data_IF_690229583641
#
_entry.id   IF_690229583641
#
_cell.length_a   1.000
_cell.length_b   1.000
_cell.length_c   1.000
_cell.angle_alpha   90.00
_cell.angle_beta   90.00
_cell.angle_gamma   90.00
#
_symmetry.space_group_name_H-M   'P 1'
#
loop_
_entity.id
_entity.type
_entity.pdbx_description
1 polymer ?
#
# COMPACT_ATOMS: atom_id res chain seq x y z
N UNK A 1 76.21 37.09 -17.51
CA UNK A 1 76.21 36.64 -18.66
C UNK A 1 75.18 36.86 -19.56
N UNK A 2 74.25 37.30 -20.73
CA UNK A 2 73.33 36.91 -21.42
C UNK A 2 72.85 35.45 -21.86
N UNK A 3 71.81 35.10 -21.73
CA UNK A 3 71.11 34.77 -23.47
C UNK A 3 70.11 34.61 -23.06
N UNK A 4 68.82 34.62 -24.27
CA UNK A 4 67.80 35.30 -24.73
C UNK A 4 66.41 34.08 -25.38
N UNK A 5 65.12 34.18 -24.69
CA UNK A 5 64.29 34.16 -25.68
C UNK A 5 64.02 32.53 -26.27
N UNK A 6 63.05 32.00 -26.07
CA UNK A 6 61.81 32.15 -26.84
C UNK A 6 60.62 32.27 -26.67
N UNK A 7 59.23 32.78 -27.57
CA UNK A 7 58.21 32.95 -27.08
C UNK A 7 57.55 31.34 -28.16
N UNK A 8 56.17 31.06 -27.13
CA UNK A 8 55.38 29.88 -28.43
C UNK A 8 54.15 30.64 -27.29
N UNK A 9 52.88 31.93 -27.52
CA UNK A 9 52.03 32.00 -27.33
C UNK A 9 51.03 30.54 -28.36
N UNK A 10 50.30 29.72 -27.90
CA UNK A 10 49.42 29.19 -28.10
C UNK A 10 47.92 29.90 -27.83
N UNK A 11 47.81 30.24 -28.74
CA UNK A 11 46.43 31.18 -28.38
C UNK A 11 45.49 30.02 -29.17
N UNK A 12 44.89 29.18 -28.40
CA UNK A 12 43.68 28.32 -28.92
C UNK A 12 42.38 28.74 -28.82
N UNK A 13 42.28 29.13 -30.00
CA UNK A 13 40.51 29.51 -30.10
C UNK A 13 39.67 28.56 -29.94
N UNK A 14 38.95 28.59 -29.05
CA UNK A 14 38.19 27.43 -28.50
C UNK A 14 36.71 28.18 -29.06
N UNK A 15 36.06 26.63 -29.80
CA UNK A 15 35.29 27.37 -30.70
C UNK A 15 33.47 27.39 -29.77
N UNK A 16 32.71 28.57 -30.50
CA UNK A 16 31.74 28.18 -29.66
C UNK A 16 30.82 26.97 -29.72
N UNK A 17 30.97 25.83 -30.47
CA UNK A 17 30.41 25.17 -30.46
C UNK A 17 30.41 23.96 -29.10
N UNK A 18 31.55 24.08 -28.12
CA UNK A 18 31.91 23.30 -26.98
C UNK A 18 31.00 23.67 -25.83
N UNK A 19 30.36 24.80 -25.68
CA UNK A 19 29.60 25.24 -24.33
C UNK A 19 28.09 24.76 -24.57
N UNK A 20 27.67 23.88 -25.24
CA UNK A 20 26.08 23.19 -25.29
C UNK A 20 25.81 21.65 -25.24
N UNK A 21 27.30 21.01 -24.85
CA UNK A 21 27.08 19.66 -24.22
C UNK A 21 27.04 19.46 -22.44
N UNK A 22 27.16 20.70 -22.05
CA UNK A 22 27.66 20.69 -20.52
C UNK A 22 26.08 21.24 -19.44
N UNK A 23 25.34 21.64 -19.99
CA UNK A 23 23.81 21.89 -19.21
C UNK A 23 22.81 20.86 -19.27
N UNK A 24 23.22 18.84 -19.61
CA UNK A 24 22.24 18.26 -19.60
C UNK A 24 22.83 17.01 -18.18
N UNK A 25 23.75 17.82 -17.92
CA UNK A 25 25.10 17.16 -16.66
C UNK A 25 24.38 18.03 -15.30
N UNK A 26 22.77 18.28 -15.71
CA UNK A 26 22.60 19.00 -14.29
C UNK A 26 20.69 18.45 -13.82
N UNK A 27 21.02 17.07 -14.07
CA UNK A 27 19.83 16.39 -13.86
C UNK A 27 20.49 15.70 -12.51
N UNK A 28 19.89 16.79 -11.51
CA UNK A 28 20.10 16.18 -10.38
C UNK A 28 19.54 15.13 -9.83
N UNK A 29 20.38 13.98 -10.09
CA UNK A 29 19.53 12.89 -9.87
C UNK A 29 19.33 12.82 -7.70
N UNK A 30 17.99 12.78 -7.96
CA UNK A 30 17.23 13.15 -6.69
C UNK A 30 18.41 12.34 -5.66
N UNK A 31 18.71 12.52 -4.07
CA UNK A 31 19.65 11.97 -3.62
C UNK A 31 18.90 10.66 -3.35
N UNK A 32 19.93 10.35 -3.79
CA UNK A 32 19.64 8.61 -3.87
C UNK A 32 19.64 7.93 -2.14
N UNK A 33 18.80 8.13 -1.44
CA UNK A 33 18.78 7.61 -0.29
C UNK A 33 19.66 5.96 -0.17
N UNK A 34 20.56 5.78 1.00
CA UNK A 34 20.81 4.56 1.27
C UNK A 34 19.45 3.31 1.41
N UNK A 35 19.51 2.22 -0.05
CA UNK A 35 18.66 1.21 0.34
C UNK A 35 18.95 0.83 1.40
N UNK A 36 18.29 0.65 2.56
CA UNK A 36 18.26 0.17 3.80
C UNK A 36 17.74 -1.46 3.47
N UNK A 37 18.58 -2.47 3.36
CA UNK A 37 18.21 -3.40 3.21
C UNK A 37 18.58 -4.45 4.60
N UNK A 38 17.88 -4.78 4.66
CA UNK A 38 18.01 -6.01 5.95
C UNK A 38 17.73 -7.13 6.22
N UNK A 39 18.41 -8.17 6.94
CA UNK A 39 18.13 -9.76 6.61
C UNK A 39 17.16 -10.07 7.45
N UNK A 40 16.17 -10.87 6.49
CA UNK A 40 14.89 -11.38 6.94
C UNK A 40 15.74 -13.14 6.91
N UNK A 41 14.94 -13.30 8.47
CA UNK A 41 15.12 -14.79 8.77
C UNK A 41 13.95 -15.79 8.52
N UNK A 42 12.74 -15.57 8.73
CA UNK A 42 11.60 -16.31 8.31
C UNK A 42 10.92 -15.33 7.44
N UNK A 43 9.83 -16.04 6.86
CA UNK A 43 9.07 -15.44 5.81
C UNK A 43 7.93 -14.69 6.07
N UNK A 44 7.98 -14.96 7.68
CA UNK A 44 6.55 -14.00 8.34
C UNK A 44 7.51 -13.03 8.96
N UNK A 45 8.56 -12.39 8.68
CA UNK A 45 9.46 -11.59 9.11
C UNK A 45 9.55 -10.20 8.22
N UNK A 46 9.44 -10.62 7.03
CA UNK A 46 9.52 -9.84 5.52
C UNK A 46 8.34 -8.91 5.59
N UNK A 47 8.64 -7.58 5.47
CA UNK A 47 7.94 -6.88 5.43
C UNK A 47 7.33 -6.70 3.73
N UNK A 48 7.95 -7.74 2.70
CA UNK A 48 7.84 -7.09 1.56
C UNK A 48 6.07 -8.65 1.47
N UNK A 49 5.05 -8.02 2.11
CA UNK A 49 3.83 -8.31 1.65
C UNK A 49 3.47 -9.56 0.50
N UNK A 50 4.33 -9.93 -0.50
CA UNK A 50 4.15 -11.06 -1.64
C UNK A 50 5.67 -11.63 -0.97
N UNK A 51 6.26 -11.72 0.09
CA UNK A 51 7.28 -12.84 0.20
C UNK A 51 6.78 -14.31 0.17
N UNK A 52 6.95 -15.08 -0.71
CA UNK A 52 7.12 -16.19 -0.82
C UNK A 52 8.30 -17.40 -0.24
N UNK A 53 9.45 -16.63 -0.07
CA UNK A 53 10.54 -17.06 0.23
C UNK A 53 10.57 -17.60 1.25
N UNK A 54 10.58 -18.93 1.36
CA UNK A 54 11.04 -19.94 2.49
C UNK A 54 12.12 -20.12 3.29
N UNK A 55 13.21 -19.40 2.34
CA UNK A 55 14.75 -19.21 3.56
C UNK A 55 14.94 -17.63 3.75
N UNK A 56 16.26 -17.64 4.55
CA UNK A 56 16.70 -16.26 4.51
C UNK A 56 17.11 -15.60 3.47
N UNK A 57 16.92 -14.38 3.32
CA UNK A 57 16.84 -13.32 2.29
C UNK A 57 16.96 -12.02 2.94
N UNK A 58 17.58 -11.22 2.36
CA UNK A 58 17.43 -9.52 1.92
C UNK A 58 15.79 -9.20 2.19
N UNK A 59 15.65 -7.74 2.41
CA UNK A 59 14.56 -7.13 2.29
C UNK A 59 14.71 -5.90 1.20
N UNK A 60 14.69 -5.48 0.26
CA UNK A 60 14.96 -3.74 -0.05
C UNK A 60 13.64 -2.84 0.48
N UNK A 61 13.75 -1.87 1.26
CA UNK A 61 12.76 -1.11 1.03
C UNK A 61 12.05 -0.70 -0.21
N UNK A 62 10.89 -0.86 -0.69
CA UNK A 62 10.39 -0.57 -1.76
C UNK A 62 10.34 0.79 -1.63
N UNK A 63 10.23 1.80 -2.99
CA UNK A 63 9.72 2.86 -3.41
C UNK A 63 7.74 3.42 -2.58
N UNK A 64 8.23 3.76 -1.40
CA UNK A 64 6.66 4.66 -1.04
C UNK A 64 5.82 5.10 -2.31
N UNK A 65 5.03 4.65 -2.63
CA UNK A 65 3.75 4.80 -3.23
C UNK A 65 2.84 6.11 -2.90
N UNK A 66 3.25 7.04 -3.85
CA UNK A 66 2.15 8.25 -3.22
C UNK A 66 0.29 8.03 -3.35
N UNK A 67 -0.50 8.12 -2.10
CA UNK A 67 -1.70 7.83 -2.52
C UNK A 67 -2.19 8.93 -3.64
N UNK A 68 -2.89 8.05 -4.27
CA UNK A 68 -4.02 8.96 -5.57
C UNK A 68 -4.40 9.71 -5.04
N UNK A 69 -4.72 11.26 -5.39
CA UNK A 69 -5.38 12.56 -5.11
C UNK A 69 -6.95 12.20 -5.16
N UNK A 70 -7.50 11.13 -5.41
CA UNK A 70 -8.91 11.35 -5.39
C UNK A 70 -9.38 10.24 -4.36
N UNK A 71 -10.22 10.28 -4.34
CA UNK A 71 -11.20 9.98 -3.10
C UNK A 71 -11.59 8.50 -2.76
N UNK A 72 -10.22 7.91 -2.78
CA UNK A 72 -9.53 6.38 -2.57
C UNK A 72 -9.66 6.35 -1.20
N UNK A 73 -10.31 5.24 -0.21
CA UNK A 73 -9.77 5.55 1.07
C UNK A 73 -8.40 4.63 1.03
N UNK A 74 -7.66 4.85 2.32
CA UNK A 74 -6.37 4.41 2.29
C UNK A 74 -6.74 3.28 3.71
N UNK A 75 -6.26 2.42 3.35
CA UNK A 75 -6.28 0.30 3.99
C UNK A 75 -4.67 0.76 5.17
N UNK A 76 -4.95 1.02 6.16
CA UNK A 76 -3.54 0.73 6.70
C UNK A 76 -3.50 -0.76 7.11
N UNK A 77 -2.64 -1.60 6.98
CA UNK A 77 -2.49 -3.14 7.43
C UNK A 77 -1.04 -3.41 8.05
N UNK A 78 -1.43 -4.67 9.14
CA UNK A 78 0.11 -4.63 9.80
C UNK A 78 0.19 -6.15 10.41
N UNK A 79 0.98 -6.23 10.67
CA UNK A 79 1.40 -8.03 10.95
C UNK A 79 0.24 -8.63 12.48
N UNK A 80 0.10 -9.57 12.25
CA UNK A 80 -1.13 -10.30 13.16
C UNK A 80 0.55 -10.39 14.85
N UNK A 81 0.21 -9.95 16.17
CA UNK A 81 1.03 -10.76 16.89
C UNK A 81 1.33 -11.81 17.00
N UNK A 82 2.74 -12.85 16.41
CA UNK A 82 2.81 -14.02 16.49
C UNK A 82 2.22 -14.90 17.67
N UNK A 83 1.49 -14.44 18.87
CA UNK A 83 1.73 -15.30 20.03
C UNK A 83 0.06 -15.95 19.68
N UNK A 84 -1.09 -14.87 18.84
CA UNK A 84 -2.17 -14.64 18.75
C UNK A 84 -2.66 -14.56 17.51
N UNK A 85 -1.80 -15.37 16.64
CA UNK A 85 -2.06 -15.44 15.27
C UNK A 85 -2.94 -16.39 14.62
N UNK A 86 -4.45 -16.31 14.12
CA UNK A 86 -5.28 -16.99 13.97
C UNK A 86 -4.94 -17.77 12.64
N UNK A 87 -4.00 -17.61 11.96
CA UNK A 87 -3.38 -18.25 10.45
C UNK A 87 -2.09 -18.44 10.59
N UNK A 88 -1.96 -19.55 11.55
CA UNK A 88 -0.56 -20.26 11.50
C UNK A 88 0.15 -20.87 10.43
N UNK A 89 1.22 -20.59 10.04
CA UNK A 89 1.79 -20.37 8.46
C UNK A 89 1.43 -19.58 7.23
N UNK A 90 0.53 -18.83 7.48
CA UNK A 90 0.02 -17.87 6.52
C UNK A 90 0.27 -16.82 6.32
N UNK A 91 0.75 -15.86 4.73
CA UNK A 91 1.37 -14.66 5.35
C UNK A 91 0.18 -14.08 4.91
N UNK A 92 -0.99 -13.57 5.63
CA UNK A 92 -1.87 -12.55 5.91
C UNK A 92 -1.45 -11.57 6.72
N UNK A 93 -2.09 -10.56 6.19
CA UNK A 93 -1.79 -9.17 6.83
C UNK A 93 -3.11 -8.62 7.92
N UNK A 94 -2.65 -8.18 8.85
CA UNK A 94 -4.07 -7.71 9.68
C UNK A 94 -4.87 -6.26 9.01
N UNK A 95 -5.92 -6.35 8.97
CA UNK A 95 -6.47 -4.69 8.95
C UNK A 95 -6.13 -3.73 10.21
N UNK A 96 -5.74 -2.40 9.91
CA UNK A 96 -5.73 -1.71 11.29
C UNK A 96 -7.02 -1.36 11.97
N UNK A 97 -7.16 -1.33 13.07
CA UNK A 97 -8.52 -0.83 13.62
C UNK A 97 -9.01 0.33 13.47
N UNK A 98 -8.17 1.33 12.85
CA UNK A 98 -8.32 2.37 12.03
C UNK A 98 -8.69 3.14 11.34
N UNK A 99 -9.32 2.13 10.37
CA UNK A 99 -9.82 2.11 9.53
C UNK A 99 -11.48 2.62 9.52
N UNK A 100 -11.71 3.74 8.92
CA UNK A 100 -12.59 4.88 9.58
C UNK A 100 -13.78 4.33 8.18
N UNK A 101 -13.53 3.15 7.85
CA UNK A 101 -15.34 2.55 6.95
C UNK A 101 -14.21 1.31 6.82
N UNK A 102 -15.62 0.46 6.95
CA UNK A 102 -16.30 -1.11 7.08
C UNK A 102 -15.45 -1.81 5.90
N UNK A 103 -14.82 -2.79 5.92
CA UNK A 103 -14.39 -3.78 4.54
C UNK A 103 -15.55 -3.75 4.25
N UNK A 104 -15.40 -3.74 2.72
CA UNK A 104 -16.49 -5.14 2.34
C UNK A 104 -16.14 -5.66 1.00
N UNK A 105 -16.89 -6.47 0.13
CA UNK A 105 -16.49 -7.27 -1.07
C UNK A 105 -16.69 -6.17 -1.86
N UNK A 106 -15.50 -6.02 -2.97
CA UNK A 106 -15.89 -4.64 -3.74
C UNK A 106 -15.22 -3.57 -3.61
N UNK A 107 -15.10 -3.57 -2.29
CA UNK A 107 -14.48 -1.97 -2.01
C UNK A 107 -12.87 -1.89 -2.54
N UNK A 108 -12.66 -0.65 -3.25
CA UNK A 108 -11.43 0.04 -3.54
C UNK A 108 -10.72 0.30 -2.90
N UNK A 109 -9.39 0.52 -2.13
CA UNK A 109 -8.90 1.37 -1.44
C UNK A 109 -7.33 1.24 -1.78
N UNK A 110 -6.40 1.96 -1.04
CA UNK A 110 -4.98 2.34 -1.08
C UNK A 110 -4.20 1.58 0.05
N UNK A 111 -3.23 1.03 -0.93
CA UNK A 111 -2.49 0.27 0.22
C UNK A 111 -1.20 0.61 -0.21
N UNK A 112 -0.10 1.24 0.57
CA UNK A 112 1.00 2.03 0.72
C UNK A 112 1.78 1.35 -0.46
N UNK A 113 2.37 -0.05 -0.40
CA UNK A 113 3.12 -0.56 -1.01
C UNK A 113 2.35 -1.26 -2.34
N UNK A 114 1.11 -1.01 -2.71
CA UNK A 114 0.86 -1.58 -4.20
C UNK A 114 -0.03 -0.66 -4.34
N UNK A 115 -0.29 0.24 -4.11
CA UNK A 115 -1.53 1.37 -4.75
C UNK A 115 -2.78 0.66 -4.47
N UNK A 116 -3.55 1.30 -5.68
CA UNK A 116 -4.88 0.70 -5.32
C UNK A 116 -5.89 -0.87 -5.95
N UNK A 117 -6.13 -1.03 -5.10
CA UNK A 117 -6.21 -2.58 -4.90
C UNK A 117 -7.69 -2.73 -4.76
N UNK A 118 -8.84 -3.55 -5.12
CA UNK A 118 -9.78 -4.09 -5.00
C UNK A 118 -10.02 -5.27 -4.07
N UNK A 119 -10.74 -5.42 -3.11
CA UNK A 119 -11.43 -6.57 -2.11
C UNK A 119 -12.25 -7.16 -2.67
N UNK A 120 -11.61 -8.92 -2.51
CA UNK A 120 -12.54 -9.68 -2.75
C UNK A 120 -12.20 -10.48 -1.20
N UNK A 121 -13.55 -11.41 -1.43
CA UNK A 121 -13.77 -12.14 -0.22
C UNK A 121 -13.65 -13.24 -0.06
N UNK A 122 -12.70 -13.69 0.48
CA UNK A 122 -11.92 -14.81 0.16
C UNK A 122 -13.26 -15.98 0.86
N UNK A 123 -13.42 -17.30 0.37
CA UNK A 123 -14.17 -18.38 0.39
C UNK A 123 -13.67 -18.50 1.78
N UNK A 124 -12.51 -18.52 2.25
CA UNK A 124 -12.05 -18.69 3.95
C UNK A 124 -12.37 -17.60 4.89
N UNK A 125 -13.34 -18.20 5.81
CA UNK A 125 -13.54 -17.36 6.81
C UNK A 125 -12.64 -17.99 7.92
N UNK A 126 -12.42 -17.08 8.95
CA UNK A 126 -11.95 -17.75 10.36
C UNK A 126 -12.85 -17.45 11.70
N UNK A 127 -13.76 -18.02 12.27
CA UNK A 127 -14.66 -17.39 13.05
C UNK A 127 -14.43 -16.36 13.64
N UNK A 128 -13.48 -15.42 13.96
CA UNK A 128 -14.01 -14.11 14.05
C UNK A 128 -13.03 -13.42 13.17
N UNK A 129 -12.78 -13.33 11.99
CA UNK A 129 -12.37 -12.92 11.14
C UNK A 129 -12.82 -13.15 9.38
N UNK A 130 -12.73 -12.01 8.74
CA UNK A 130 -13.02 -11.76 7.16
C UNK A 130 -11.73 -11.97 6.60
N UNK A 131 -11.44 -12.86 5.67
CA UNK A 131 -9.96 -13.14 4.73
C UNK A 131 -10.66 -11.86 3.31
N UNK A 132 -9.74 -11.16 2.95
CA UNK A 132 -10.13 -10.65 1.61
C UNK A 132 -8.52 -10.55 1.22
N UNK A 133 -8.83 -10.81 -0.34
CA UNK A 133 -8.27 -11.03 -1.33
C UNK A 133 -7.68 -9.44 -2.20
N UNK A 134 -6.83 -8.99 -1.70
CA UNK A 134 -6.70 -7.16 -2.48
C UNK A 134 -5.91 -7.91 -3.83
N UNK A 135 -6.25 -7.14 -4.31
CA UNK A 135 -6.62 -7.57 -5.91
C UNK A 135 -6.18 -6.22 -6.71
N UNK A 136 -5.02 -6.63 -7.76
CA UNK A 136 -4.42 -5.63 -8.57
C UNK A 136 -5.53 -4.92 -9.77
N UNK A 137 -4.87 -4.28 -10.77
CA UNK A 137 -6.03 -4.05 -11.64
C UNK A 137 -6.37 -5.36 -12.77
N UNK A 138 -5.36 -6.02 -12.98
CA UNK A 138 -5.43 -7.22 -13.74
C UNK A 138 -5.91 -8.37 -12.86
N UNK A 139 -6.59 -8.41 -11.69
CA UNK A 139 -6.89 -9.35 -10.35
C UNK A 139 -6.60 -9.82 -10.10
N UNK A 140 -5.07 -9.83 -9.65
CA UNK A 140 -4.26 -10.66 -9.51
C UNK A 140 -4.04 -10.44 -7.99
N UNK A 141 -4.07 -11.62 -7.04
CA UNK A 141 -3.98 -11.25 -5.80
C UNK A 141 -2.37 -11.06 -5.29
N UNK A 142 -2.50 -9.84 -5.06
CA UNK A 142 -0.90 -9.12 -4.33
C UNK A 142 -0.53 -9.21 -2.69
N UNK A 143 -2.11 -9.30 -2.02
CA UNK A 143 -2.32 -9.39 -0.31
C UNK A 143 -3.68 -10.14 0.13
N UNK A 144 -3.28 -11.17 1.13
CA UNK A 144 -4.20 -11.73 1.49
C UNK A 144 -4.23 -10.19 3.01
N UNK A 145 -5.44 -10.06 3.06
CA UNK A 145 -5.93 -8.88 4.45
C UNK A 145 -6.79 -9.82 4.86
N UNK A 146 -6.65 -9.75 6.45
CA UNK A 146 -7.92 -9.97 7.36
C UNK A 146 -8.57 -9.15 8.30
N UNK A 147 -9.94 -8.98 8.37
CA UNK A 147 -10.59 -7.98 9.08
C UNK A 147 -10.94 -8.79 10.28
N UNK A 148 -11.36 -7.85 11.57
CA UNK A 148 -12.38 -8.87 12.65
C UNK A 148 -13.82 -8.53 11.90
N UNK A 149 -14.56 -9.72 11.97
CA UNK A 149 -15.70 -9.56 11.66
C UNK A 149 -16.41 -8.68 12.47
N UNK A 150 -17.16 -7.48 12.24
CA UNK A 150 -18.14 -6.67 13.11
C UNK A 150 -19.24 -7.31 12.98
N UNK A 151 -19.73 -7.79 14.39
CA UNK A 151 -21.16 -8.36 14.55
C UNK A 151 -22.00 -6.65 14.65
N UNK A 152 -22.53 -6.49 13.67
CA UNK A 152 -23.61 -5.72 13.74
C UNK A 152 -24.21 -6.71 14.80
N UNK A 153 -25.39 -5.71 16.00
CA UNK A 153 -26.08 -6.23 16.82
C UNK A 153 -27.41 -6.43 16.35
N UNK A 154 -27.87 -7.49 16.44
CA UNK A 154 -29.41 -7.79 15.64
C UNK A 154 -30.10 -6.53 15.76
N UNK A 155 -30.40 -6.07 15.16
CA UNK A 155 -31.14 -4.90 14.79
C UNK A 155 -32.45 -5.26 15.56
N UNK A 156 -32.59 -4.32 16.98
CA UNK A 156 -33.55 -4.88 17.99
C UNK A 156 -34.75 -4.44 16.81
N UNK A 157 -35.18 -6.02 16.54
CA UNK A 157 -37.18 -6.06 15.91
C UNK A 157 -37.47 -4.93 16.45
N UNK A 158 -37.72 -3.87 16.08
CA UNK A 158 -39.04 -2.87 16.46
C UNK A 158 -40.29 -3.75 15.55
N UNK A 159 -40.67 -4.46 16.63
CA UNK A 159 -41.98 -5.05 16.55
C UNK A 159 -43.01 -4.60 15.40
N UNK A 160 -43.65 -5.09 15.02
CA UNK A 160 -44.65 -4.44 14.02
C UNK A 160 -45.88 -3.21 15.13
N UNK A 161 -45.68 -2.48 14.63
CA UNK A 161 -46.27 -1.24 15.34
C UNK A 161 -47.94 -1.09 14.74
N UNK A 162 -48.45 -1.95 15.78
CA UNK A 162 -49.89 -2.48 15.38
C UNK A 162 -50.22 -1.65 14.95
N UNK A 163 -51.01 -1.77 13.80
CA UNK A 163 -51.92 0.06 13.48
C UNK A 163 -53.20 -0.32 13.91
N UNK A 164 -53.42 1.12 14.63
CA UNK A 164 -55.08 1.30 15.65
C UNK A 164 -55.37 2.22 13.90
N UNK A 165 -55.95 1.10 13.32
CA UNK A 165 -56.98 1.69 12.19
C UNK A 165 -58.00 2.53 13.21
N UNK A 166 -58.33 3.61 13.72
CA UNK A 166 -59.46 4.74 13.92
C UNK A 166 -60.54 4.58 12.42
N UNK A 167 -61.27 3.26 12.36
CA UNK A 167 -62.22 4.27 11.49
C UNK A 167 -63.66 4.26 12.39
N UNK A 168 -64.03 5.45 12.80
CA UNK A 168 -64.85 5.88 13.03
C UNK A 168 -65.62 6.12 11.91
N UNK A 169 -66.69 5.28 11.51
CA UNK A 169 -68.24 5.33 11.02
C UNK A 169 -68.99 6.01 11.51
N UNK A 170 -69.56 6.84 11.46
CA UNK A 170 -70.66 7.56 12.28
C UNK A 170 -71.41 7.90 11.49
N UNK A 171 -72.46 7.55 10.50
CA UNK A 171 -73.66 8.17 10.03
C UNK A 171 -74.54 8.54 11.29
N UNK A 172 -75.17 9.79 11.48
CA UNK A 172 -76.48 10.30 11.74
C UNK A 172 -76.47 11.47 12.32
#
# INVERSE_FOLDING_TARGET
MAQSTLFASSNHLLSPSDVQSNLNSLLVHPPQRPSRSFKVEFPWDCPNLTCNVGCTHFYHIPSTIRPPTLNIPVLIIGRFDPSDTPFPRRNIWKAQPETAFPLAEGCVVFLEDFGVVSLQRAHTAVMTHIIFNACDESGFTVVQIASVKVEVPPAAQKGPKRGIAFLYNLFH
#
